data_IF_770169252918
#
_entry.id   IF_770169252918
#
_cell.length_a   1.000
_cell.length_b   1.000
_cell.length_c   1.000
_cell.angle_alpha   90.00
_cell.angle_beta   90.00
_cell.angle_gamma   90.00
#
_symmetry.space_group_name_H-M   'P 1'
#
loop_
_entity.id
_entity.type
_entity.pdbx_description
1 polymer ?
#
# COMPACT_ATOMS: atom_id res chain seq x y z
N UNK A 1 60.39 25.30 -41.17
CA UNK A 1 59.80 23.74 -41.38
C UNK A 1 59.32 22.98 -40.59
N UNK A 2 57.81 22.82 -40.83
CA UNK A 2 56.92 21.63 -41.16
C UNK A 2 57.22 20.08 -41.10
N UNK A 3 56.56 19.45 -40.27
CA UNK A 3 55.22 19.18 -40.61
C UNK A 3 54.88 18.19 -39.53
N UNK A 4 53.31 17.62 -39.68
CA UNK A 4 52.51 16.67 -39.36
C UNK A 4 52.96 15.76 -38.26
N UNK A 5 51.79 15.52 -36.78
CA UNK A 5 50.71 14.69 -37.78
C UNK A 5 49.34 15.04 -36.69
N UNK A 6 48.83 15.24 -37.55
CA UNK A 6 46.86 15.23 -37.90
C UNK A 6 46.57 14.10 -36.52
N UNK A 7 45.44 15.14 -35.66
CA UNK A 7 44.41 14.49 -35.60
C UNK A 7 43.65 13.70 -35.31
N UNK A 8 43.02 13.18 -33.84
CA UNK A 8 41.66 12.59 -34.30
C UNK A 8 40.87 13.21 -33.43
N UNK A 9 40.03 14.33 -34.16
CA UNK A 9 38.74 14.99 -33.43
C UNK A 9 37.42 14.11 -33.73
N UNK A 10 36.57 13.53 -33.39
CA UNK A 10 35.55 12.77 -33.32
C UNK A 10 34.79 13.98 -33.89
N UNK A 11 33.94 14.18 -35.40
CA UNK A 11 32.85 14.93 -35.91
C UNK A 11 31.31 14.50 -34.79
N UNK A 12 31.37 16.02 -34.48
CA UNK A 12 29.66 15.88 -33.56
C UNK A 12 28.45 15.61 -35.03
N UNK A 13 27.56 14.89 -34.40
CA UNK A 13 26.24 14.57 -34.48
C UNK A 13 25.44 13.63 -33.72
N UNK A 14 24.50 13.63 -33.23
CA UNK A 14 23.06 14.04 -32.91
C UNK A 14 22.41 13.55 -32.13
N UNK A 15 21.46 14.21 -30.82
CA UNK A 15 20.70 13.48 -30.16
C UNK A 15 20.99 13.97 -28.52
N UNK A 16 21.28 15.67 -28.34
CA UNK A 16 20.96 15.95 -27.50
C UNK A 16 18.98 15.87 -27.29
N UNK A 17 18.14 14.65 -26.74
CA UNK A 17 17.59 14.28 -26.67
C UNK A 17 16.69 15.00 -25.06
N UNK A 18 16.50 16.60 -24.73
CA UNK A 18 15.88 17.01 -23.87
C UNK A 18 14.96 16.42 -23.66
N UNK A 19 14.81 15.15 -22.34
CA UNK A 19 13.32 14.79 -21.90
C UNK A 19 13.31 16.10 -20.62
N UNK A 20 13.38 17.07 -21.06
CA UNK A 20 12.31 18.49 -20.33
C UNK A 20 10.77 18.13 -20.86
N UNK A 21 10.53 16.58 -19.98
CA UNK A 21 9.36 16.71 -20.03
C UNK A 21 8.66 16.00 -18.19
N UNK A 22 9.03 16.76 -17.39
CA UNK A 22 8.88 16.68 -16.11
C UNK A 22 7.81 16.66 -15.91
N UNK A 23 6.91 15.66 -16.12
CA UNK A 23 5.57 15.23 -15.63
C UNK A 23 5.93 15.54 -13.88
N UNK A 24 5.38 16.74 -13.34
CA UNK A 24 5.57 16.52 -11.84
C UNK A 24 4.34 15.82 -11.42
N UNK A 25 4.39 14.43 -10.78
CA UNK A 25 3.88 13.69 -10.29
C UNK A 25 3.24 13.99 -9.60
N UNK A 26 1.69 14.15 -9.83
CA UNK A 26 1.05 14.62 -8.22
C UNK A 26 1.52 14.04 -7.14
N UNK A 27 2.17 14.85 -6.44
CA UNK A 27 2.28 14.24 -5.21
C UNK A 27 1.33 13.32 -4.27
N UNK A 28 1.26 12.14 -4.05
CA UNK A 28 0.32 11.63 -3.35
C UNK A 28 -0.01 11.90 -1.92
N UNK A 29 -1.22 12.63 -1.44
CA UNK A 29 -1.05 13.34 -0.27
C UNK A 29 -1.25 11.77 0.39
N UNK A 30 -0.60 11.72 1.29
CA UNK A 30 -0.38 10.40 2.61
C UNK A 30 -1.86 10.37 3.18
N UNK A 31 -2.18 8.92 3.58
CA UNK A 31 -3.37 9.21 4.31
C UNK A 31 -3.13 9.29 5.35
N UNK A 32 -4.07 9.37 6.61
CA UNK A 32 -4.06 10.31 7.74
C UNK A 32 -3.65 9.41 8.38
N UNK A 33 -3.63 7.61 8.52
CA UNK A 33 -2.93 6.83 8.99
C UNK A 33 -1.50 6.91 8.84
N UNK A 34 -1.14 7.38 7.87
CA UNK A 34 0.64 7.31 7.93
C UNK A 34 1.14 8.42 8.87
N UNK A 35 0.04 9.42 9.55
CA UNK A 35 1.50 9.94 10.31
C UNK A 35 0.90 9.72 11.86
N UNK A 36 0.11 8.50 12.14
CA UNK A 36 0.43 8.10 13.61
C UNK A 36 1.18 6.51 13.35
N UNK A 37 1.09 5.62 11.65
CA UNK A 37 2.40 5.21 11.45
C UNK A 37 3.52 5.54 11.66
N UNK A 38 4.20 7.04 11.14
CA UNK A 38 5.26 7.37 11.61
C UNK A 38 5.64 7.57 12.86
N UNK A 39 4.53 8.28 13.94
CA UNK A 39 4.69 8.35 14.97
C UNK A 39 5.10 7.12 15.79
N UNK A 40 3.85 6.20 15.71
CA UNK A 40 4.19 4.81 16.25
C UNK A 40 5.95 4.35 15.82
N UNK A 41 6.55 4.15 14.90
CA UNK A 41 7.96 3.84 14.49
C UNK A 41 8.85 5.24 15.07
N UNK A 42 8.12 5.90 15.41
CA UNK A 42 8.88 6.92 16.37
C UNK A 42 9.33 6.64 17.85
N UNK A 43 8.42 6.25 18.01
CA UNK A 43 8.12 6.20 19.64
C UNK A 43 9.00 4.79 19.73
N UNK A 44 8.41 3.82 19.12
CA UNK A 44 9.59 2.71 18.97
C UNK A 44 10.51 2.49 19.15
N UNK A 45 11.48 3.37 18.39
CA UNK A 45 12.62 3.67 17.67
C UNK A 45 13.25 4.17 18.92
N UNK A 46 12.32 5.51 19.69
CA UNK A 46 13.24 5.92 20.92
C UNK A 46 13.04 5.08 22.08
N UNK A 47 12.11 4.04 22.05
CA UNK A 47 11.44 3.17 23.41
C UNK A 47 13.34 1.77 23.67
N UNK A 48 13.99 2.23 22.24
CA UNK A 48 14.82 1.14 22.21
C UNK A 48 16.34 1.94 22.12
N UNK A 49 15.73 2.89 22.25
CA UNK A 49 17.47 4.20 22.37
C UNK A 49 18.38 3.79 20.89
N UNK A 50 17.86 3.89 20.10
CA UNK A 50 17.99 3.93 18.23
C UNK A 50 17.66 5.61 18.01
N UNK A 51 19.07 5.94 17.86
CA UNK A 51 18.73 7.30 16.95
C UNK A 51 18.10 7.42 15.78
N UNK A 52 17.67 8.33 15.29
CA UNK A 52 17.36 8.50 13.28
C UNK A 52 18.33 8.08 12.19
N UNK A 53 19.65 8.37 12.81
CA UNK A 53 20.64 7.75 11.77
C UNK A 53 21.10 6.66 11.98
N UNK A 54 21.47 6.02 13.21
CA UNK A 54 21.44 4.55 13.12
C UNK A 54 20.64 3.63 12.36
N UNK A 55 18.82 3.86 13.09
CA UNK A 55 17.52 3.40 11.90
C UNK A 55 18.06 3.51 10.62
N UNK A 56 18.25 4.88 9.51
CA UNK A 56 18.35 4.53 8.61
C UNK A 56 19.47 4.19 7.99
N UNK A 57 20.98 4.11 8.55
CA UNK A 57 22.19 3.51 8.62
C UNK A 57 21.64 1.75 8.79
N UNK A 58 21.09 1.27 9.56
CA UNK A 58 20.80 0.12 9.29
C UNK A 58 19.74 -1.00 8.25
N UNK A 59 19.24 0.38 8.09
CA UNK A 59 18.07 -0.31 7.37
C UNK A 59 18.08 -0.23 6.03
N UNK A 60 18.87 0.78 5.58
CA UNK A 60 19.14 1.25 4.16
C UNK A 60 18.92 2.12 3.48
N UNK A 61 17.44 2.69 4.86
CA UNK A 61 16.46 4.11 4.43
C UNK A 61 17.47 4.88 4.25
N UNK A 62 17.33 5.78 3.20
CA UNK A 62 17.98 7.28 3.40
C UNK A 62 17.56 7.94 4.42
N UNK A 63 18.26 8.71 5.02
CA UNK A 63 17.87 9.69 6.38
C UNK A 63 17.17 10.66 6.45
N UNK A 64 16.90 11.34 5.06
CA UNK A 64 15.90 12.07 4.46
C UNK A 64 14.13 11.19 4.75
N UNK A 65 14.05 10.04 3.89
CA UNK A 65 13.42 9.23 3.76
C UNK A 65 12.78 8.68 5.03
N UNK A 66 13.58 8.12 6.04
CA UNK A 66 13.23 7.72 7.26
C UNK A 66 12.50 9.05 8.17
N UNK A 67 12.99 9.99 7.93
CA UNK A 67 12.56 11.35 8.70
C UNK A 67 10.57 11.63 8.02
N UNK A 68 10.92 11.61 6.83
CA UNK A 68 9.64 11.89 6.14
C UNK A 68 8.08 10.40 6.12
N UNK A 69 8.97 9.19 6.57
CA UNK A 69 8.53 8.24 7.80
C UNK A 69 8.15 8.63 8.68
N UNK A 70 8.84 8.78 9.51
CA UNK A 70 8.64 8.74 10.89
C UNK A 70 7.70 10.53 10.91
N UNK A 71 7.67 11.27 10.43
CA UNK A 71 6.55 12.27 9.79
C UNK A 71 5.17 12.08 9.41
N UNK A 72 5.11 10.97 8.84
CA UNK A 72 3.93 10.71 8.00
C UNK A 72 3.54 11.20 6.92
N UNK A 73 4.66 11.75 6.07
CA UNK A 73 4.80 12.77 4.85
C UNK A 73 5.39 11.25 3.73
N UNK A 74 5.78 10.62 3.63
CA UNK A 74 5.58 9.10 3.05
C UNK A 74 5.37 8.22 4.07
N UNK A 75 4.38 7.44 3.14
CA UNK A 75 3.87 6.30 3.05
C UNK A 75 4.99 5.41 3.61
N UNK A 76 4.78 4.69 4.27
CA UNK A 76 5.65 3.34 4.74
C UNK A 76 5.00 1.67 4.30
N UNK A 77 6.09 1.15 3.47
CA UNK A 77 5.85 0.12 2.62
C UNK A 77 6.06 -1.14 3.85
N UNK A 78 4.74 -2.24 3.68
CA UNK A 78 5.31 -3.45 4.06
C UNK A 78 6.24 -3.43 4.47
N UNK A 79 7.06 -3.95 3.51
CA UNK A 79 8.64 -4.09 3.58
C UNK A 79 9.73 -3.19 4.07
N UNK A 80 9.62 -1.92 4.32
CA UNK A 80 10.05 -1.16 4.78
C UNK A 80 9.81 -0.93 6.65
N UNK A 81 8.46 -1.14 6.81
CA UNK A 81 7.88 -1.50 8.02
C UNK A 81 8.84 -2.72 8.99
N UNK A 82 8.86 -3.59 8.03
CA UNK A 82 9.19 -5.07 8.34
C UNK A 82 10.92 -4.88 8.88
N UNK A 83 11.53 -4.16 7.82
CA UNK A 83 13.42 -3.90 7.91
C UNK A 83 13.38 -3.06 9.37
N UNK A 84 12.21 -1.93 9.22
CA UNK A 84 12.44 -1.21 10.69
C UNK A 84 12.31 -1.85 12.35
N UNK A 85 11.34 -2.55 11.77
CA UNK A 85 10.89 -3.60 13.07
C UNK A 85 12.02 -4.72 13.64
N UNK A 86 12.63 -5.45 12.90
CA UNK A 86 13.43 -5.99 13.10
C UNK A 86 14.98 -5.32 13.25
N UNK A 87 15.42 -4.42 12.66
CA UNK A 87 16.41 -3.32 13.69
C UNK A 87 15.84 -3.04 15.36
N UNK A 88 14.67 -2.40 15.39
CA UNK A 88 14.38 -2.53 16.22
C UNK A 88 13.61 -3.48 17.45
N UNK A 89 14.00 -4.86 16.88
CA UNK A 89 13.40 -6.12 17.66
C UNK A 89 12.46 -5.82 18.04
N UNK A 90 11.61 -5.02 17.62
CA UNK A 90 9.96 -5.50 18.41
C UNK A 90 8.67 -6.34 17.16
N UNK A 91 8.78 -7.10 17.29
CA UNK A 91 7.02 -7.47 16.36
C UNK A 91 6.69 -6.60 15.42
N UNK A 92 6.53 -6.34 14.38
CA UNK A 92 5.85 -5.16 13.22
C UNK A 92 4.44 -5.27 14.30
N UNK A 93 3.75 -5.78 14.44
CA UNK A 93 2.14 -5.98 14.81
C UNK A 93 2.66 -5.21 16.01
N UNK A 94 3.36 -5.15 17.17
CA UNK A 94 3.74 -3.98 17.91
C UNK A 94 3.34 -2.37 17.58
N UNK A 95 4.39 -2.25 16.69
CA UNK A 95 4.05 -0.90 15.90
C UNK A 95 2.74 -0.54 15.41
N UNK A 96 2.20 -1.66 14.56
CA UNK A 96 0.99 -1.39 14.07
C UNK A 96 0.12 -1.19 15.14
N UNK A 97 0.06 -1.65 15.92
CA UNK A 97 -0.90 -1.97 16.96
C UNK A 97 -0.87 -0.43 18.17
N UNK A 98 0.31 -0.09 18.50
CA UNK A 98 0.61 1.55 18.79
C UNK A 98 -0.39 2.63 17.75
N UNK A 99 0.29 2.38 16.65
CA UNK A 99 -0.03 3.10 15.73
C UNK A 99 -1.79 3.36 15.01
N UNK A 100 -2.79 2.04 15.36
CA UNK A 100 -4.25 1.78 15.30
C UNK A 100 -4.72 2.18 16.70
N UNK A 101 -4.16 2.38 17.84
CA UNK A 101 -4.76 3.14 19.08
C UNK A 101 -4.22 4.15 18.78
N UNK A 102 -3.73 5.12 18.36
CA UNK A 102 -3.62 6.46 18.19
C UNK A 102 -4.24 6.69 17.55
N UNK A 103 -4.93 6.16 15.86
CA UNK A 103 -5.81 7.00 15.10
C UNK A 103 -7.27 6.15 15.17
N UNK A 104 -7.19 5.59 16.50
CA UNK A 104 -8.39 5.24 16.64
C UNK A 104 -9.20 6.76 17.61
N UNK A 105 -8.53 6.93 18.42
CA UNK A 105 -8.66 8.33 19.36
C UNK A 105 -8.10 9.57 18.61
N UNK A 106 -9.23 9.73 17.77
CA UNK A 106 -9.47 11.39 17.11
C UNK A 106 -10.92 12.63 18.11
N UNK A 107 -10.61 12.11 19.11
CA UNK A 107 -11.24 13.13 19.99
C UNK A 107 -12.40 12.51 20.89
N UNK A 108 -11.78 11.00 21.15
CA UNK A 108 -12.78 10.51 21.78
C UNK A 108 -12.48 9.83 23.47
N UNK A 109 -13.00 10.19 24.13
CA UNK A 109 -12.57 10.49 25.70
C UNK A 109 -12.39 8.69 26.40
N UNK A 110 -12.58 8.05 25.71
CA UNK A 110 -12.34 6.55 25.95
C UNK A 110 -10.52 5.76 25.19
N UNK A 111 -10.18 5.59 26.29
CA UNK A 111 -8.68 4.89 25.28
C UNK A 111 -9.19 4.15 24.05
N UNK A 112 -8.86 3.98 22.70
CA UNK A 112 -9.37 3.43 22.35
C UNK A 112 -8.67 2.15 22.02
N UNK A 113 -9.06 1.58 20.96
CA UNK A 113 -8.48 0.10 21.18
C UNK A 113 -8.10 -0.38 19.64
N UNK A 114 -6.64 -1.18 19.17
CA UNK A 114 -6.37 -1.58 17.87
C UNK A 114 -7.30 -1.88 17.23
N UNK A 115 -8.46 -2.52 17.76
CA UNK A 115 -9.64 -2.96 16.67
C UNK A 115 -10.17 -1.77 16.46
N UNK A 116 -10.94 -0.84 17.19
CA UNK A 116 -11.52 0.50 16.50
C UNK A 116 -10.54 1.02 15.72
N UNK A 117 -9.14 1.18 15.78
CA UNK A 117 -8.61 1.97 14.65
C UNK A 117 -8.21 1.24 13.45
N UNK A 118 -8.55 -0.40 13.86
CA UNK A 118 -8.67 -1.00 12.57
C UNK A 118 -10.13 -0.98 11.72
N UNK A 119 -11.01 -0.97 12.37
CA UNK A 119 -12.20 -1.12 11.57
C UNK A 119 -12.31 0.55 11.10
N UNK A 120 -12.15 1.67 11.74
CA UNK A 120 -11.79 3.14 11.72
C UNK A 120 -10.96 3.21 9.82
N UNK A 121 -9.75 2.69 9.92
CA UNK A 121 -8.80 2.51 8.57
C UNK A 121 -9.80 1.78 7.85
N UNK A 122 -10.11 0.45 8.25
CA UNK A 122 -10.98 0.18 6.39
C UNK A 122 -11.88 0.85 6.27
N UNK A 123 -12.53 1.30 6.90
CA UNK A 123 -13.81 2.50 6.94
C UNK A 123 -13.98 3.20 5.62
N UNK A 124 -11.68 3.89 5.84
CA UNK A 124 -12.07 5.22 5.60
C UNK A 124 -11.26 4.45 3.87
N UNK A 125 -10.94 3.82 3.64
CA UNK A 125 -10.56 2.55 2.42
C UNK A 125 -11.20 1.68 1.81
N UNK A 126 -12.15 1.48 2.14
CA UNK A 126 -13.36 0.74 1.41
C UNK A 126 -13.99 1.81 0.46
N UNK A 127 -14.26 1.75 -1.01
CA UNK A 127 -15.70 2.28 -1.76
C UNK A 127 -16.93 1.86 -0.96
N UNK A 128 -17.92 2.17 -0.88
CA UNK A 128 -19.25 1.97 -1.09
C UNK A 128 -19.42 0.79 -1.93
N UNK A 129 -20.28 -0.55 -1.60
CA UNK A 129 -20.48 -1.71 -2.35
C UNK A 129 -21.28 -1.25 -4.03
N UNK A 130 -20.55 -0.91 -5.31
CA UNK A 130 -21.63 -1.21 -5.97
C UNK A 130 -23.03 -1.80 -5.85
N UNK A 131 -23.76 -0.89 -6.61
CA UNK A 131 -24.93 -1.36 -6.81
C UNK A 131 -24.96 -2.33 -8.13
N UNK A 132 -25.15 -3.33 -7.77
CA UNK A 132 -25.66 -4.41 -9.10
C UNK A 132 -26.27 -3.97 -9.91
N UNK A 133 -26.44 -3.93 -11.13
CA UNK A 133 -27.28 -3.17 -11.84
C UNK A 133 -27.26 -4.21 -12.74
N UNK A 134 -28.57 -4.30 -14.05
CA UNK A 134 -28.65 -5.20 -15.06
C UNK A 134 -27.63 -5.20 -15.83
N UNK A 135 -27.08 -4.33 -16.28
CA UNK A 135 -25.95 -4.12 -16.96
C UNK A 135 -24.37 -4.86 -15.99
N UNK A 136 -24.54 -4.97 -15.15
CA UNK A 136 -23.66 -6.64 -14.45
C UNK A 136 -24.11 -7.47 -14.82
N UNK A 137 -25.46 -8.29 -14.96
CA UNK A 137 -25.71 -9.04 -15.27
C UNK A 137 -25.36 -9.91 -16.42
N UNK A 138 -23.76 -10.28 -16.60
CA UNK A 138 -23.63 -11.03 -17.74
C UNK A 138 -24.30 -12.55 -17.91
N UNK A 139 -24.97 -12.73 -19.04
CA UNK A 139 -25.73 -13.27 -19.63
C UNK A 139 -24.71 -14.91 -19.60
N UNK A 140 -24.72 -15.66 -18.57
CA UNK A 140 -23.78 -17.39 -18.73
C UNK A 140 -24.56 -17.64 -19.75
N UNK A 141 -23.37 -17.24 -21.21
CA UNK A 141 -23.68 -18.25 -22.13
C UNK A 141 -22.61 -19.28 -21.94
N UNK A 142 -23.09 -20.53 -21.07
CA UNK A 142 -22.62 -21.28 -20.98
C UNK A 142 -22.73 -22.09 -22.35
N UNK A 143 -21.14 -23.25 -22.80
CA UNK A 143 -21.56 -24.05 -23.88
C UNK A 143 -22.20 -25.15 -22.78
N UNK A 144 -23.89 -25.79 -22.77
CA UNK A 144 -24.14 -26.44 -22.28
C UNK A 144 -23.96 -27.29 -23.71
N UNK A 145 -23.77 -28.87 -23.25
CA UNK A 145 -23.43 -29.51 -24.49
C UNK A 145 -24.84 -30.60 -24.32
N UNK A 146 -25.42 -29.93 -25.28
CA UNK A 146 -27.07 -30.63 -25.39
C UNK A 146 -27.24 -32.09 -25.06
N UNK A 147 -27.14 -32.94 -23.57
CA UNK A 147 -27.23 -33.89 -23.89
C UNK A 147 -27.07 -34.86 -21.94
N UNK A 148 -27.58 -33.67 -21.26
CA UNK A 148 -27.99 -34.98 -20.05
C UNK A 148 -29.50 -33.94 -19.54
N UNK A 149 -30.63 -34.89 -19.83
CA UNK A 149 -31.47 -34.67 -19.21
C UNK A 149 -31.58 -35.21 -17.86
N UNK A 150 -31.09 -34.12 -16.25
CA UNK A 150 -30.86 -34.55 -15.38
C UNK A 150 -32.25 -35.58 -14.86
N UNK A 151 -31.67 -36.93 -14.63
CA UNK A 151 -32.62 -37.98 -14.57
C UNK A 151 -33.16 -37.62 -13.22
N UNK A 152 -33.14 -36.73 -12.18
CA UNK A 152 -33.38 -37.01 -11.22
C UNK A 152 -34.01 -35.40 -10.57
N UNK A 153 -35.54 -35.55 -11.70
CA UNK A 153 -36.85 -34.72 -10.95
C UNK A 153 -37.81 -35.05 -11.69
N UNK A 154 -38.54 -36.30 -11.31
CA UNK A 154 -39.47 -36.57 -11.24
C UNK A 154 -40.05 -37.35 -10.17
N UNK A 155 -40.55 -36.77 -9.39
CA UNK A 155 -40.98 -36.72 -8.55
C UNK A 155 -42.34 -36.18 -8.15
N UNK A 156 -43.60 -36.16 -8.72
CA UNK A 156 -44.46 -35.82 -8.83
C UNK A 156 -45.15 -36.20 -7.48
N UNK A 157 -45.62 -35.26 -6.50
CA UNK A 157 -46.11 -35.58 -5.71
C UNK A 157 -47.49 -35.07 -5.69
N UNK A 158 -48.23 -36.18 -6.17
CA UNK A 158 -49.79 -36.62 -5.98
C UNK A 158 -50.22 -36.09 -4.14
N UNK A 159 -50.56 -35.09 -4.15
CA UNK A 159 -51.44 -34.64 -3.14
C UNK A 159 -53.05 -35.73 -3.44
N UNK A 160 -53.36 -36.53 -2.78
CA UNK A 160 -54.30 -37.45 -2.26
C UNK A 160 -55.13 -36.57 -1.79
N UNK A 161 -56.48 -35.95 -2.43
CA UNK A 161 -57.18 -35.48 -1.43
C UNK A 161 -58.63 -36.42 -1.57
N UNK A 162 -59.32 -37.43 -0.68
CA UNK A 162 -60.16 -37.58 0.65
C UNK A 162 -60.42 -38.75 -0.81
#
# INVERSE_FOLDING_TARGET
MFDSLKRFHPPGETGGLSYAGGMARKKKTPHPFDRHLGSAIRAARRRRDVTREALARQTGIPLSNLKRREDGVNETTVSELERIAAVLRVPTREIVDMALVDYSDDGSTSSGSPHDGLVKLLASMSEAPRTLDETDNVTYLGHVSPGLLDAANTDERTRSTD
#
